data_IF_451772044630
#
_entry.id   IF_451772044630
#
_cell.length_a   1.000
_cell.length_b   1.000
_cell.length_c   1.000
_cell.angle_alpha   90.00
_cell.angle_beta   90.00
_cell.angle_gamma   90.00
#
_symmetry.space_group_name_H-M   'P 1'
#
loop_
_entity.id
_entity.type
_entity.pdbx_description
1 polymer ?
#
# COMPACT_ATOMS: atom_id res chain seq x y z
N UNK A 1 0.17 10.90 17.97
CA UNK A 1 0.74 9.41 17.40
C UNK A 1 0.71 9.85 15.66
N UNK A 2 0.83 9.06 14.73
CA UNK A 2 0.51 8.35 13.76
C UNK A 2 0.50 6.94 13.20
N UNK A 3 -0.79 6.32 13.06
CA UNK A 3 -1.27 5.53 11.83
C UNK A 3 -0.50 5.64 10.79
N UNK A 4 0.35 4.68 10.28
CA UNK A 4 0.37 5.03 8.24
C UNK A 4 -1.01 4.09 7.59
N UNK A 5 -0.81 4.48 6.24
CA UNK A 5 -2.41 3.82 5.95
C UNK A 5 -1.16 2.51 5.00
N UNK A 6 -1.50 0.89 5.18
CA UNK A 6 -0.21 -0.10 4.58
C UNK A 6 -1.15 -0.50 4.01
N UNK A 7 -0.88 -0.38 2.74
CA UNK A 7 -1.03 -1.33 1.59
C UNK A 7 0.11 -2.82 1.16
N UNK A 8 1.36 -2.79 2.11
CA UNK A 8 2.04 -3.30 1.87
C UNK A 8 3.20 -3.25 0.28
N UNK A 9 2.72 -2.28 -0.34
CA UNK A 9 3.63 -1.81 -1.53
C UNK A 9 4.40 -0.51 -1.04
N UNK A 10 5.05 -0.22 -1.92
CA UNK A 10 6.55 0.34 -2.30
C UNK A 10 6.18 1.76 -1.52
N UNK A 11 5.20 2.73 -2.08
CA UNK A 11 4.99 3.69 -1.46
C UNK A 11 4.86 4.31 0.10
N UNK A 12 3.87 2.93 0.42
CA UNK A 12 3.83 3.67 1.98
C UNK A 12 5.24 2.70 2.79
N UNK A 13 5.59 2.39 2.50
CA UNK A 13 7.20 1.63 3.17
C UNK A 13 7.99 2.90 2.73
N UNK A 14 8.28 3.57 1.65
CA UNK A 14 8.89 4.70 1.59
C UNK A 14 8.75 5.84 2.83
N UNK A 15 6.98 5.93 2.44
CA UNK A 15 6.47 7.08 3.87
C UNK A 15 6.41 6.71 4.53
N UNK A 16 6.08 5.12 5.23
CA UNK A 16 7.18 4.94 6.94
C UNK A 16 8.46 5.28 7.43
N UNK A 17 9.51 5.21 6.12
CA UNK A 17 10.90 5.54 6.47
C UNK A 17 10.67 6.95 6.53
N UNK A 18 10.39 8.15 5.50
CA UNK A 18 10.22 9.47 5.91
C UNK A 18 9.65 9.46 7.22
N UNK A 19 8.50 9.04 7.54
CA UNK A 19 7.82 9.65 9.01
C UNK A 19 8.63 9.14 10.14
N UNK A 20 9.13 7.65 10.09
CA UNK A 20 10.78 6.89 10.66
C UNK A 20 11.78 8.46 11.08
N UNK A 21 11.99 8.79 9.63
CA UNK A 21 13.32 9.72 9.78
C UNK A 21 12.70 11.08 10.43
N UNK A 22 11.93 11.66 10.73
CA UNK A 22 11.11 12.91 11.57
C UNK A 22 11.04 12.86 13.11
N UNK A 23 11.74 13.21 13.68
CA UNK A 23 12.19 13.09 15.37
C UNK A 23 10.61 13.48 15.84
N UNK A 24 9.75 14.23 15.46
CA UNK A 24 8.68 14.72 16.06
C UNK A 24 7.73 13.81 15.93
N UNK A 25 7.61 12.65 15.34
CA UNK A 25 6.74 11.76 14.71
C UNK A 25 6.86 10.58 15.53
N UNK A 26 5.66 10.24 15.98
CA UNK A 26 5.81 8.64 16.72
C UNK A 26 5.03 7.97 15.82
N UNK A 27 5.45 7.07 15.16
CA UNK A 27 4.43 6.10 14.32
C UNK A 27 4.35 4.98 15.17
N UNK A 28 2.66 4.32 15.28
CA UNK A 28 2.05 3.91 16.43
C UNK A 28 1.70 2.45 16.06
N UNK A 29 1.14 2.52 14.61
CA UNK A 29 0.64 1.47 14.07
C UNK A 29 0.54 1.50 12.23
N UNK A 30 0.24 0.75 11.83
CA UNK A 30 -0.03 0.02 10.42
C UNK A 30 -1.39 0.40 10.24
N UNK A 31 -2.13 0.56 9.31
CA UNK A 31 -3.70 0.46 8.96
C UNK A 31 -3.89 -0.17 7.66
N UNK A 32 -4.71 -1.30 7.48
CA UNK A 32 -4.76 -2.23 6.69
C UNK A 32 -6.32 -2.14 6.57
N UNK A 33 -6.78 -2.44 4.85
CA UNK A 33 -8.04 -3.34 5.07
C UNK A 33 -7.98 -4.10 4.09
N UNK A 34 -8.72 -5.55 3.87
CA UNK A 34 -8.93 -6.44 3.79
C UNK A 34 -10.39 -6.78 3.55
N UNK A 35 -10.85 -7.88 2.21
CA UNK A 35 -12.09 -8.19 2.14
C UNK A 35 -12.49 -9.48 2.84
N UNK A 36 -13.49 -9.66 4.01
CA UNK A 36 -14.19 -10.77 4.89
C UNK A 36 -13.96 -11.79 4.28
N UNK A 37 -14.01 -11.88 3.02
CA UNK A 37 -14.57 -13.14 2.40
C UNK A 37 -13.33 -14.01 1.80
N UNK A 38 -12.61 -13.48 1.48
CA UNK A 38 -11.35 -13.84 0.74
C UNK A 38 -9.73 -13.53 1.63
N UNK A 39 -10.13 -12.62 2.68
CA UNK A 39 -8.77 -12.18 3.41
C UNK A 39 -7.53 -11.84 2.84
N UNK A 40 -7.97 -10.65 1.96
CA UNK A 40 -6.99 -10.65 0.71
C UNK A 40 -7.58 -8.79 1.06
N UNK A 41 -6.49 -8.00 0.37
CA UNK A 41 -6.36 -6.50 0.54
C UNK A 41 -7.21 -6.01 -0.96
N UNK A 42 -7.72 -5.54 -1.90
CA UNK A 42 -8.78 -5.11 -2.48
C UNK A 42 -7.75 -5.08 -3.96
N UNK A 43 -7.09 -4.12 -4.52
CA UNK A 43 -6.42 -3.99 -5.26
C UNK A 43 -5.18 -4.42 -5.50
N UNK A 44 -4.29 -4.91 -4.53
CA UNK A 44 -3.05 -5.84 -4.62
C UNK A 44 -3.36 -7.49 -4.38
N UNK A 45 -4.22 -7.45 -4.00
CA UNK A 45 -4.60 -9.36 -4.00
C UNK A 45 -3.64 -9.77 -2.60
N UNK A 46 -3.44 -9.30 -1.96
CA UNK A 46 -1.99 -9.56 -0.84
C UNK A 46 -3.26 -10.35 0.61
N UNK A 47 -2.85 -11.37 0.71
CA UNK A 47 -3.35 -12.02 1.41
C UNK A 47 -3.23 -11.00 3.31
N UNK A 48 -4.08 -11.22 4.13
CA UNK A 48 -4.25 -10.90 5.61
C UNK A 48 -2.83 -11.05 6.44
N UNK A 49 -2.66 -12.57 6.01
CA UNK A 49 -1.20 -13.13 6.89
C UNK A 49 -0.16 -12.17 6.43
N UNK A 50 -0.09 -11.89 5.15
CA UNK A 50 1.44 -11.47 4.53
C UNK A 50 1.45 -9.57 5.24
N UNK A 51 0.78 -9.55 5.47
CA UNK A 51 0.56 -8.24 6.15
C UNK A 51 0.73 -7.82 7.51
N UNK A 52 0.36 -9.36 7.79
CA UNK A 52 0.59 -9.45 9.36
C UNK A 52 2.35 -9.61 9.34
N UNK A 53 2.75 -10.21 8.96
CA UNK A 53 3.94 -10.75 8.40
C UNK A 53 5.11 -9.76 8.30
N UNK A 54 4.70 -8.59 7.05
CA UNK A 54 5.51 -7.39 7.30
C UNK A 54 5.16 -6.62 8.83
N UNK A 55 4.52 -6.21 9.04
CA UNK A 55 3.90 -6.02 10.47
C UNK A 55 4.89 -6.15 12.11
N UNK A 56 4.65 -7.28 11.84
CA UNK A 56 6.23 -8.59 12.85
C UNK A 56 7.78 -7.60 11.93
N UNK A 57 7.78 -7.89 11.15
CA UNK A 57 8.98 -7.60 10.70
C UNK A 57 9.51 -6.19 10.56
N UNK A 58 8.73 -5.11 11.04
CA UNK A 58 8.40 -3.89 11.23
C UNK A 58 8.67 -3.56 12.49
N UNK A 59 8.23 -4.14 13.45
CA UNK A 59 8.24 -3.86 14.84
C UNK A 59 6.81 -3.19 15.21
N UNK A 60 6.22 -3.13 14.63
CA UNK A 60 4.79 -2.37 14.50
C UNK A 60 2.83 -3.05 15.00
N UNK A 61 2.33 -2.28 15.25
CA UNK A 61 1.16 -3.09 15.38
C UNK A 61 0.32 -3.07 13.84
N UNK A 62 -0.25 -3.99 13.64
CA UNK A 62 -1.13 -3.60 12.45
C UNK A 62 -2.67 -3.66 13.42
N UNK A 63 -3.59 -2.48 12.50
CA UNK A 63 -5.04 -2.35 12.14
C UNK A 63 -5.80 -2.98 10.71
N UNK A 64 -6.63 -3.79 11.31
CA UNK A 64 -7.23 -4.74 9.95
C UNK A 64 -8.51 -4.22 9.99
N UNK A 65 -8.08 -3.60 9.00
CA UNK A 65 -10.12 -3.23 8.96
C UNK A 65 -10.18 -4.10 8.16
N UNK A 66 -11.58 -5.20 8.35
CA UNK A 66 -12.14 -6.03 7.51
C UNK A 66 -13.44 -5.46 7.08
N UNK A 67 -13.08 -5.56 5.63
CA UNK A 67 -14.59 -4.91 4.81
C UNK A 67 -15.70 -6.25 4.14
N UNK A 68 -16.55 -5.85 4.25
CA UNK A 68 -17.70 -6.90 3.37
C UNK A 68 -17.47 -6.78 2.20
N UNK A 69 -17.63 -8.28 1.86
CA UNK A 69 -17.60 -8.84 -0.10
C UNK A 69 -18.61 -7.80 -0.74
N UNK A 70 -19.48 -7.17 -0.39
CA UNK A 70 -20.65 -6.58 -1.52
C UNK A 70 -21.62 -5.69 -1.03
N UNK A 71 -21.14 -4.55 -0.54
CA UNK A 71 -21.75 -3.70 0.17
C UNK A 71 -21.40 -2.33 -0.38
N UNK A 72 -21.87 -0.79 -0.77
CA UNK A 72 -21.58 0.25 -1.30
C UNK A 72 -20.41 0.88 0.24
N UNK A 73 -20.19 1.92 -0.89
CA UNK A 73 -19.40 2.84 -0.33
C UNK A 73 -20.09 3.05 1.71
N UNK A 74 -21.01 3.32 1.66
CA UNK A 74 -21.57 3.40 2.94
C UNK A 74 -20.89 2.50 4.32
N UNK A 75 -20.83 0.77 3.84
CA UNK A 75 -20.11 -0.01 4.87
C UNK A 75 -18.64 0.13 5.20
N UNK A 76 -17.94 0.57 4.14
CA UNK A 76 -16.29 1.19 4.13
C UNK A 76 -16.19 2.31 4.70
N UNK A 77 -17.38 3.45 4.58
CA UNK A 77 -17.05 4.53 5.31
C UNK A 77 -17.41 3.99 6.51
N UNK A 78 -18.54 3.59 7.21
CA UNK A 78 -18.75 2.79 8.59
C UNK A 78 -17.41 2.34 9.01
N UNK A 79 -17.05 1.13 8.91
CA UNK A 79 -15.95 0.46 9.16
C UNK A 79 -14.52 1.53 9.22
N UNK A 80 -14.05 2.27 8.20
CA UNK A 80 -13.21 3.38 8.79
C UNK A 80 -13.47 4.19 9.38
N UNK A 81 -14.47 4.78 10.05
CA UNK A 81 -14.86 5.67 10.85
C UNK A 81 -14.91 4.89 12.69
N UNK A 82 -14.78 3.69 11.80
CA UNK A 82 -15.05 3.22 13.44
C UNK A 82 -14.03 2.79 14.02
N UNK A 83 -12.55 2.69 12.86
CA UNK A 83 -11.54 2.25 13.04
C UNK A 83 -10.62 3.72 13.10
N UNK A 84 -11.17 5.16 12.77
CA UNK A 84 -10.49 5.97 13.11
C UNK A 84 -10.83 6.70 14.57
N UNK A 85 -11.93 6.09 15.18
CA UNK A 85 -12.39 6.54 16.77
C UNK A 85 -11.70 5.95 17.55
N UNK A 86 -11.57 4.64 17.31
CA UNK A 86 -10.68 3.52 18.12
C UNK A 86 -9.30 4.11 18.24
N UNK A 87 -9.12 4.19 17.09
CA UNK A 87 -7.56 4.96 17.04
C UNK A 87 -7.36 6.02 17.71
N UNK A 88 -7.76 7.50 17.56
CA UNK A 88 -8.02 8.48 18.33
C UNK A 88 -8.21 8.25 20.12
N UNK A 89 -8.93 7.45 20.44
CA UNK A 89 -9.00 6.83 21.55
C UNK A 89 -8.17 6.26 22.26
N UNK A 90 -7.16 6.06 21.63
CA UNK A 90 -5.64 5.77 21.38
C UNK A 90 -4.77 6.44 21.58
N UNK A 91 -5.22 7.72 21.32
CA UNK A 91 -4.24 8.96 21.12
C UNK A 91 -3.67 8.70 19.87
N UNK A 92 -3.96 8.20 18.89
CA UNK A 92 -3.36 8.58 17.56
C UNK A 92 -4.42 9.86 17.10
N UNK A 93 -3.59 10.57 16.14
CA UNK A 93 -4.25 11.85 15.83
C UNK A 93 -4.15 11.96 14.33
N UNK A 94 -3.29 11.19 13.39
CA UNK A 94 -3.19 11.46 12.26
C UNK A 94 -2.83 9.91 11.63
N UNK A 95 -3.36 10.29 10.27
CA UNK A 95 -3.59 9.21 8.97
C UNK A 95 -2.25 9.77 8.20
N UNK A 96 -1.09 9.20 7.77
CA UNK A 96 -0.27 9.07 6.69
C UNK A 96 -0.89 8.38 5.67
N UNK A 97 -0.93 8.53 4.34
CA UNK A 97 -1.23 8.33 2.93
C UNK A 97 -0.01 8.39 2.62
N UNK A 98 0.40 7.52 1.79
CA UNK A 98 1.60 7.62 0.47
C UNK A 98 1.19 8.24 -1.08
N UNK A 99 -0.09 8.79 -1.39
CA UNK A 99 -0.50 9.42 -2.32
C UNK A 99 0.83 10.52 -2.93
N UNK A 100 1.23 10.43 -4.43
CA UNK A 100 2.19 10.71 -4.42
C UNK A 100 1.57 12.92 -5.13
N UNK A 101 0.41 12.46 -6.33
CA UNK A 101 0.02 13.87 -7.02
C UNK A 101 -0.89 13.68 -7.41
N UNK A 102 -2.09 12.48 -7.25
CA UNK A 102 -3.22 12.54 -7.13
C UNK A 102 -4.56 13.45 -6.72
N UNK A 103 -4.96 14.39 -7.09
CA UNK A 103 -5.26 15.48 -6.66
C UNK A 103 -6.79 15.00 -6.13
N UNK A 104 -7.66 14.41 -6.60
CA UNK A 104 -8.83 13.93 -6.63
C UNK A 104 -8.72 12.47 -5.16
N UNK A 105 -7.53 11.67 -5.66
CA UNK A 105 -7.38 10.63 -4.16
C UNK A 105 -7.19 11.49 -2.99
N UNK A 106 -6.34 12.23 -2.94
CA UNK A 106 -5.96 13.14 -1.84
C UNK A 106 -6.99 13.78 -1.32
N UNK A 107 -8.06 14.73 -2.06
CA UNK A 107 -9.23 15.43 -1.45
C UNK A 107 -10.27 14.34 -0.76
N UNK A 108 -10.46 12.83 -2.04
CA UNK A 108 -11.24 12.16 -1.20
C UNK A 108 -11.41 11.39 -0.32
N UNK A 109 -9.40 11.55 0.49
CA UNK A 109 -9.08 11.26 1.98
C UNK A 109 -9.39 11.86 2.33
N UNK A 110 -9.17 13.47 2.32
CA UNK A 110 -9.14 14.74 3.73
C UNK A 110 -10.58 14.63 3.71
N UNK A 111 -11.64 14.20 2.22
CA UNK A 111 -13.06 14.24 2.72
C UNK A 111 -13.22 13.31 3.85
N UNK A 112 -12.86 12.17 3.70
CA UNK A 112 -12.99 10.94 4.37
C UNK A 112 -12.62 11.27 6.34
N UNK A 113 -11.94 11.98 6.59
CA UNK A 113 -11.00 12.43 7.80
C UNK A 113 -12.16 14.15 7.98
N UNK A 114 -12.59 14.13 7.12
CA UNK A 114 -13.52 15.69 7.81
C UNK A 114 -14.51 15.50 8.90
N UNK A 115 -14.71 16.55 9.39
CA UNK A 115 -15.56 16.42 10.73
C UNK A 115 -14.68 15.10 11.70
N UNK A 116 -13.90 14.08 11.47
CA UNK A 116 -13.12 13.39 12.49
C UNK A 116 -12.24 13.84 13.56
N UNK A 117 -12.01 13.04 14.28
CA UNK A 117 -10.70 13.17 15.34
C UNK A 117 -9.12 13.18 14.80
N UNK A 118 -9.37 12.82 13.32
CA UNK A 118 -7.97 12.23 13.17
C UNK A 118 -7.84 13.24 11.67
N UNK A 119 -6.34 13.76 11.56
CA UNK A 119 -5.78 14.43 10.57
C UNK A 119 -5.30 13.83 9.27
N UNK A 120 -5.08 14.00 7.99
CA UNK A 120 -4.49 13.48 7.10
C UNK A 120 -2.98 14.10 6.98
N UNK A 121 -2.08 13.23 6.56
CA UNK A 121 -0.41 13.80 6.74
C UNK A 121 -0.23 13.19 4.89
N UNK A 122 0.61 13.26 4.08
CA UNK A 122 0.92 13.26 2.80
C UNK A 122 2.52 13.16 2.77
N UNK A 123 3.60 12.76 3.46
CA UNK A 123 4.86 12.63 3.06
C UNK A 123 5.51 13.11 2.00
N UNK A 124 4.72 12.29 0.76
CA UNK A 124 5.49 12.13 -0.42
C UNK A 124 4.66 13.00 -1.24
N UNK A 125 4.39 13.71 -0.77
CA UNK A 125 3.34 14.57 -1.52
C UNK A 125 3.83 15.70 -2.72
N UNK A 126 3.93 15.90 -3.85
CA UNK A 126 4.90 16.45 -5.27
C UNK A 126 6.54 15.67 -5.22
N UNK A 127 6.83 14.80 -4.71
CA UNK A 127 7.95 13.69 -5.35
C UNK A 127 7.62 13.70 -6.35
N UNK A 128 8.50 13.55 -7.30
CA UNK A 128 8.96 13.29 -8.18
C UNK A 128 9.13 11.55 -8.40
N UNK A 129 8.52 11.05 -9.66
CA UNK A 129 8.23 9.64 -8.84
C UNK A 129 9.40 8.63 -9.70
N UNK A 130 9.81 9.19 -11.18
CA UNK A 130 11.54 8.63 -11.62
C UNK A 130 12.28 8.65 -10.06
N UNK A 131 12.72 9.72 -9.14
CA UNK A 131 13.53 9.76 -8.29
C UNK A 131 13.10 9.04 -7.73
N UNK A 132 11.94 8.54 -6.71
CA UNK A 132 11.49 8.13 -6.07
C UNK A 132 11.47 6.49 -5.94
N UNK A 133 10.84 6.26 -7.18
CA UNK A 133 10.73 4.67 -7.93
C UNK A 133 12.52 4.01 -7.81
N UNK A 134 13.39 4.99 -8.86
CA UNK A 134 14.85 4.55 -8.40
C UNK A 134 15.39 4.69 -6.65
N UNK A 135 15.28 5.66 -6.48
CA UNK A 135 15.41 5.66 -4.57
C UNK A 135 15.13 4.28 -4.38
N UNK A 136 13.82 3.73 -3.94
CA UNK A 136 13.07 2.76 -3.40
C UNK A 136 13.64 1.46 -4.40
N UNK A 137 13.93 1.50 -5.39
CA UNK A 137 14.60 0.17 -5.97
C UNK A 137 15.92 -0.16 -5.26
N UNK A 138 16.86 0.71 -4.71
CA UNK A 138 18.20 0.90 -4.32
C UNK A 138 18.10 0.58 -3.06
N UNK A 139 16.87 0.72 -2.18
CA UNK A 139 17.12 0.74 -0.57
C UNK A 139 15.83 -0.73 -0.31
N UNK A 140 15.01 -1.11 -0.88
CA UNK A 140 13.88 -2.08 -0.59
C UNK A 140 14.33 -3.04 -1.35
N UNK A 141 13.81 -4.40 -0.92
CA UNK A 141 13.03 -5.75 -1.61
C UNK A 141 11.96 -5.60 -2.11
N UNK A 142 11.36 -5.69 -3.16
CA UNK A 142 9.96 -5.89 -3.78
C UNK A 142 9.55 -6.23 -4.65
N UNK A 143 8.54 -7.14 -4.63
CA UNK A 143 8.00 -8.09 -5.47
C UNK A 143 6.62 -7.68 -6.38
N UNK A 144 6.73 -7.28 -7.89
CA UNK A 144 5.39 -6.62 -8.25
C UNK A 144 4.23 -7.99 -8.34
N UNK A 145 3.35 -7.90 -7.73
CA UNK A 145 2.05 -8.80 -7.33
C UNK A 145 0.91 -8.77 -8.28
N UNK A 146 0.74 -7.40 -8.42
CA UNK A 146 -0.45 -7.19 -9.34
C UNK A 146 -0.25 -5.97 -10.68
N UNK A 147 -0.15 -6.50 -12.13
CA UNK A 147 -0.14 -5.35 -13.08
C UNK A 147 -1.43 -5.47 -13.88
N UNK A 148 -2.02 -4.18 -14.22
CA UNK A 148 -3.37 -3.82 -15.07
C UNK A 148 -2.80 -4.56 -16.76
N UNK A 149 -3.30 -5.40 -17.00
CA UNK A 149 -3.42 -5.62 -18.60
C UNK A 149 -3.16 -4.76 -19.97
N UNK A 150 -4.04 -3.96 -19.57
CA UNK A 150 -4.21 -2.99 -20.18
C UNK A 150 -2.46 -1.70 -20.36
N UNK A 151 -1.89 -1.94 -19.53
CA UNK A 151 -0.80 -1.28 -19.07
C UNK A 151 1.07 -1.99 -19.49
N UNK A 152 0.74 -3.34 -18.70
CA UNK A 152 1.64 -3.96 -18.88
C UNK A 152 1.36 -5.41 -18.90
N UNK A 153 2.67 -6.30 -19.87
CA UNK A 153 2.08 -7.80 -20.19
C UNK A 153 2.34 -8.35 -19.06
N UNK A 154 1.80 -9.66 -18.79
CA UNK A 154 1.60 -10.39 -17.59
C UNK A 154 2.99 -11.33 -17.27
N UNK A 155 3.67 -10.97 -18.31
CA UNK A 155 5.36 -10.84 -17.48
C UNK A 155 5.56 -10.46 -16.14
N UNK A 156 5.00 -9.34 -16.14
CA UNK A 156 5.63 -8.22 -15.62
C UNK A 156 5.36 -8.47 -13.68
N UNK A 157 4.08 -8.92 -13.64
CA UNK A 157 3.91 -9.93 -12.24
C UNK A 157 4.92 -11.00 -12.07
N UNK A 158 5.42 -11.22 -10.92
CA UNK A 158 6.47 -11.77 -10.02
C UNK A 158 7.50 -11.64 -9.73
N UNK A 159 8.33 -10.42 -11.07
CA UNK A 159 9.47 -9.47 -11.02
C UNK A 159 9.60 -8.71 -10.05
N UNK A 160 11.05 -9.45 -9.39
CA UNK A 160 11.58 -7.77 -8.40
C UNK A 160 11.35 -6.11 -9.00
N UNK A 161 10.93 -5.55 -8.09
CA UNK A 161 10.45 -4.22 -8.43
C UNK A 161 12.13 -3.76 -8.23
N UNK A 162 13.26 -3.43 -9.39
CA UNK A 162 14.50 -3.23 -9.75
C UNK A 162 14.89 -2.45 -10.49
N UNK A 163 16.07 -2.08 -10.62
CA UNK A 163 16.62 -1.01 -12.08
C UNK A 163 16.38 -1.64 -12.92
N UNK A 164 15.89 -2.93 -13.10
CA UNK A 164 15.96 -4.13 -14.32
C UNK A 164 14.31 -4.07 -14.44
N UNK A 165 13.45 -4.04 -13.35
CA UNK A 165 12.10 -3.51 -13.65
C UNK A 165 11.64 -1.95 -14.42
N UNK A 166 12.73 -1.47 -14.16
CA UNK A 166 12.51 0.14 -14.11
C UNK A 166 12.57 0.38 -15.76
N UNK A 167 13.60 -0.41 -15.80
CA UNK A 167 14.15 -0.42 -17.55
C UNK A 167 13.58 -0.60 -18.37
N UNK A 168 12.93 -1.74 -18.43
CA UNK A 168 11.59 -2.70 -18.88
C UNK A 168 10.51 -1.68 -19.05
N UNK A 169 10.20 -0.62 -18.09
CA UNK A 169 8.57 -0.16 -18.04
C UNK A 169 8.67 0.34 -19.65
N UNK A 170 7.36 0.34 -20.10
CA UNK A 170 7.21 1.33 -21.50
C UNK A 170 6.66 2.68 -21.53
N UNK A 171 6.75 3.31 -22.43
CA UNK A 171 6.80 4.60 -22.16
C UNK A 171 5.22 5.03 -21.90
N UNK A 172 5.48 5.72 -21.03
CA UNK A 172 3.58 6.51 -20.54
C UNK A 172 3.66 5.47 -19.29
N UNK A 173 4.04 4.53 -18.73
CA UNK A 173 3.95 4.05 -17.61
C UNK A 173 4.43 4.57 -16.53
N UNK A 174 3.75 4.93 -15.37
CA UNK A 174 4.13 5.88 -14.41
C UNK A 174 5.26 4.72 -13.72
N UNK A 175 7.17 5.60 -13.37
CA UNK A 175 7.62 4.31 -12.64
C UNK A 175 7.07 4.18 -10.96
N UNK A 176 6.12 4.35 -10.54
CA UNK A 176 5.26 4.69 -9.39
C UNK A 176 4.02 3.51 -9.96
N UNK A 177 3.74 3.38 -10.99
CA UNK A 177 2.25 2.69 -11.38
C UNK A 177 1.39 3.95 -10.38
N UNK A 178 1.11 5.02 -10.26
CA UNK A 178 0.13 5.78 -9.46
C UNK A 178 -1.01 5.61 -10.38
N UNK A 179 -0.97 5.64 -11.29
CA UNK A 179 -2.61 5.41 -12.58
C UNK A 179 -3.04 3.89 -12.15
N UNK A 180 -2.64 2.91 -11.39
CA UNK A 180 -3.10 1.38 -10.82
C UNK A 180 -2.49 0.67 -12.17
N UNK A 181 -1.31 0.68 -12.66
CA UNK A 181 -0.65 -0.16 -14.03
C UNK A 181 0.03 -1.17 -13.17
N UNK A 182 0.65 -1.06 -11.76
CA UNK A 182 0.97 -2.62 -10.86
C UNK A 182 0.79 -1.74 -9.83
N UNK A 183 1.01 -2.89 -9.06
CA UNK A 183 1.19 -2.98 -7.31
C UNK A 183 2.20 -4.19 -6.87
N UNK A 184 3.06 -3.81 -5.78
CA UNK A 184 4.21 -4.11 -5.15
C UNK A 184 3.75 -4.65 -4.10
N UNK A 185 4.42 -5.75 -3.13
CA UNK A 185 4.92 -6.30 -1.90
C UNK A 185 6.05 -6.07 -1.67
N UNK A 186 6.24 -5.85 -0.33
CA UNK A 186 7.71 -5.14 0.27
C UNK A 186 8.34 -6.51 1.18
N UNK A 187 9.02 -7.08 0.71
CA UNK A 187 10.17 -8.02 1.69
C UNK A 187 10.77 -7.56 2.44
N UNK A 188 11.82 -6.76 1.99
CA UNK A 188 12.89 -5.88 2.90
C UNK A 188 13.36 -4.92 2.96
N UNK A 189 13.60 -4.40 3.68
CA UNK A 189 14.58 -2.65 3.35
C UNK A 189 14.52 -1.99 4.78
N UNK A 190 15.08 -0.48 5.03
CA UNK A 190 14.42 0.13 6.04
C UNK A 190 13.63 -0.25 6.83
N UNK A 191 14.01 -0.28 7.65
CA UNK A 191 13.06 -0.13 9.09
C UNK A 191 12.69 -1.85 9.12
N UNK A 192 12.70 -2.84 8.36
CA UNK A 192 12.31 -4.10 8.48
C UNK A 192 13.12 -4.77 9.34
N UNK A 193 13.23 -5.60 10.43
CA UNK A 193 14.12 -6.26 11.27
C UNK A 193 14.51 -7.62 10.82
N UNK A 194 14.20 -8.41 10.08
CA UNK A 194 13.87 -9.63 8.52
C UNK A 194 13.24 -9.73 7.99
N UNK A 195 13.49 -9.79 6.88
CA UNK A 195 13.15 -10.29 5.56
C UNK A 195 11.37 -10.81 5.75
N UNK A 196 10.68 -10.19 5.37
CA UNK A 196 9.17 -11.33 5.07
C UNK A 196 9.67 -12.54 3.88
N UNK A 197 9.29 -13.72 4.65
CA UNK A 197 9.38 -15.05 3.98
C UNK A 197 8.53 -15.33 3.11
N UNK A 198 8.75 -14.72 2.08
CA UNK A 198 7.39 -14.73 1.00
C UNK A 198 8.33 -14.51 -0.16
N UNK A 199 7.86 -16.09 -1.23
CA UNK A 199 8.32 -16.06 -2.66
C UNK A 199 7.59 -15.89 -3.77
N UNK A 200 7.60 -15.71 -5.25
CA UNK A 200 6.40 -15.59 -6.34
C UNK A 200 6.33 -16.85 -6.59
N UNK A 201 5.07 -17.37 -6.40
CA UNK A 201 4.33 -18.01 -6.89
C UNK A 201 3.83 -18.17 -8.12
N UNK A 202 2.09 -18.98 -8.02
CA UNK A 202 1.78 -18.89 -9.64
C UNK A 202 1.04 -17.68 -10.25
N UNK A 203 1.13 -17.12 -11.21
CA UNK A 203 0.34 -16.33 -11.49
C UNK A 203 -1.20 -16.53 -12.20
N UNK A 204 -2.33 -15.55 -11.92
CA UNK A 204 -3.86 -15.61 -11.69
C UNK A 204 -4.32 -14.27 -12.32
N UNK A 205 -4.60 -14.49 -13.54
CA UNK A 205 -5.38 -13.75 -14.23
C UNK A 205 -6.92 -13.66 -13.09
N UNK A 206 -7.49 -12.25 -13.16
CA UNK A 206 -9.03 -11.64 -12.91
C UNK A 206 -9.20 -10.46 -13.50
N UNK A 207 -10.71 -10.83 -13.65
CA UNK A 207 -11.24 -9.14 -13.99
C UNK A 207 -12.11 -8.57 -13.00
N UNK A 208 -11.84 -7.51 -12.70
CA UNK A 208 -12.15 -6.54 -11.19
C UNK A 208 -12.96 -5.35 -11.94
N UNK A 209 -13.97 -4.97 -11.58
CA UNK A 209 -14.46 -3.60 -12.58
C UNK A 209 -14.50 -3.17 -13.58
N UNK A 210 -14.40 -4.67 -14.21
CA UNK A 210 -14.33 -3.89 -16.00
C UNK A 210 -13.09 -4.18 -16.30
N UNK A 211 -12.01 -3.94 -16.03
CA UNK A 211 -10.52 -4.31 -16.36
C UNK A 211 -10.01 -5.92 -16.30
N UNK A 212 -8.82 -6.15 -16.66
CA UNK A 212 -7.57 -6.83 -16.75
C UNK A 212 -7.15 -7.30 -15.83
N UNK A 213 -6.58 -7.89 -14.81
CA UNK A 213 -5.71 -7.89 -13.81
C UNK A 213 -4.90 -9.37 -14.18
N UNK A 214 -3.53 -8.94 -13.93
CA UNK A 214 -2.38 -10.30 -13.59
C UNK A 214 -2.00 -10.26 -12.18
N UNK A 215 -1.87 -10.88 -11.13
CA UNK A 215 -1.77 -11.58 -9.80
C UNK A 215 -0.68 -12.23 -10.20
N UNK A 216 0.57 -11.90 -9.09
CA UNK A 216 1.31 -12.85 -8.65
C UNK A 216 0.79 -13.18 -7.17
N UNK A 217 0.42 -14.29 -7.03
CA UNK A 217 0.57 -15.41 -5.49
C UNK A 217 1.84 -14.98 -5.03
N UNK A 218 2.00 -15.24 -4.03
CA UNK A 218 3.08 -15.18 -2.42
C UNK A 218 2.79 -16.21 -1.36
N UNK A 219 4.11 -17.07 -1.96
CA UNK A 219 4.00 -18.70 -1.04
C UNK A 219 4.87 -18.41 -0.08
#
# INVERSE_FOLDING_TARGET
MIAVSWSGGKDCAVALRELRADPDREVAELLTTVREDVQRSSMHGVRREHHEAQADALGLALRVVELPADVGNDAYERRMREAHEAMASEGIDTVAFADLFLEDIRAYREANLDGGALSGAFPLWGRDTEALAREFAADFDAVVVCVDDDALDASFAGRAFDESFLDDLPDGVDPCGEHGEFHTFVRDGPGFDQRVAVEPAERVTKTVGGGTFHYCELE
#
